data_IF_618955031039
#
_entry.id   IF_618955031039
#
_cell.length_a   1.000
_cell.length_b   1.000
_cell.length_c   1.000
_cell.angle_alpha   90.00
_cell.angle_beta   90.00
_cell.angle_gamma   90.00
#
_symmetry.space_group_name_H-M   'P 1'
#
loop_
_entity.id
_entity.type
_entity.pdbx_description
1 polymer ?
#
# COMPACT_ATOMS: atom_id res chain seq x y z
N UNK A 1 -0.72 28.24 3.39
CA UNK A 1 0.39 27.09 3.70
C UNK A 1 1.47 27.34 4.77
N UNK A 2 1.49 27.00 5.87
CA UNK A 2 2.32 27.78 6.54
C UNK A 2 3.81 27.37 6.57
N UNK A 3 5.11 27.51 5.73
CA UNK A 3 6.05 26.95 5.57
C UNK A 3 6.70 26.63 7.17
N UNK A 4 6.83 25.63 7.32
CA UNK A 4 7.78 25.13 8.53
C UNK A 4 8.83 25.49 8.08
N UNK A 5 9.26 26.26 9.17
CA UNK A 5 10.99 26.92 9.50
C UNK A 5 11.73 25.71 9.78
N UNK A 6 12.95 25.64 8.93
CA UNK A 6 13.63 24.09 9.52
C UNK A 6 14.04 24.80 10.51
N UNK A 7 14.64 23.62 11.59
CA UNK A 7 14.88 23.68 13.00
C UNK A 7 16.17 24.10 13.06
N UNK A 8 16.59 25.27 13.42
CA UNK A 8 18.11 25.16 13.46
C UNK A 8 18.70 24.33 14.45
N UNK A 9 19.74 23.64 13.67
CA UNK A 9 20.54 22.77 14.44
C UNK A 9 21.91 23.68 14.91
N UNK A 10 21.83 23.64 15.90
CA UNK A 10 23.54 24.08 16.39
C UNK A 10 24.25 23.39 17.10
N UNK A 11 25.52 23.76 16.32
CA UNK A 11 26.93 22.43 17.29
C UNK A 11 27.46 23.24 18.06
N UNK A 12 28.17 23.13 18.96
CA UNK A 12 28.82 23.81 19.59
C UNK A 12 30.11 22.76 19.91
N UNK A 13 31.11 23.44 19.47
CA UNK A 13 32.59 22.81 19.68
C UNK A 13 33.69 23.38 20.50
N UNK A 14 33.84 22.91 21.81
CA UNK A 14 34.73 23.62 22.58
C UNK A 14 36.00 22.60 22.16
N UNK A 15 37.65 23.27 22.10
CA UNK A 15 38.66 22.48 22.26
C UNK A 15 39.60 23.21 22.93
N UNK A 16 40.28 22.97 23.66
CA UNK A 16 41.07 23.20 24.77
C UNK A 16 42.83 22.53 24.01
N UNK A 17 43.65 23.00 23.89
CA UNK A 17 44.84 22.20 23.49
C UNK A 17 46.12 23.34 23.62
N UNK A 18 47.47 22.56 24.00
CA UNK A 18 48.30 23.64 23.85
C UNK A 18 49.38 23.20 23.19
N UNK A 19 48.73 22.70 21.81
CA UNK A 19 49.20 22.37 20.31
C UNK A 19 48.47 23.18 19.51
N UNK A 20 48.89 22.77 17.90
CA UNK A 20 48.07 23.38 17.03
C UNK A 20 47.03 22.11 16.49
N UNK A 21 46.06 22.55 16.47
CA UNK A 21 44.92 21.09 16.10
C UNK A 21 44.35 21.95 14.91
N UNK A 22 43.83 20.59 14.05
CA UNK A 22 42.89 20.98 13.10
C UNK A 22 41.42 20.60 13.42
N UNK A 23 40.95 21.26 13.08
CA UNK A 23 39.40 20.34 13.10
C UNK A 23 38.42 20.86 11.84
N UNK A 24 37.79 19.13 11.16
CA UNK A 24 36.91 19.47 10.59
C UNK A 24 35.64 19.13 10.65
N UNK A 25 34.58 19.98 10.73
CA UNK A 25 32.99 19.67 11.31
C UNK A 25 32.29 19.35 9.98
N UNK A 26 31.51 18.40 9.52
CA UNK A 26 30.71 18.03 8.36
C UNK A 26 29.51 18.05 9.23
N UNK A 27 28.90 18.89 8.48
CA UNK A 27 27.02 19.00 8.50
C UNK A 27 26.48 18.35 7.51
N UNK A 28 26.16 17.11 7.50
CA UNK A 28 25.48 17.22 6.72
C UNK A 28 23.95 17.84 6.15
N UNK A 29 24.21 18.69 5.92
CA UNK A 29 22.41 19.10 6.21
C UNK A 29 21.31 18.02 5.42
N UNK A 30 20.62 17.87 6.26
CA UNK A 30 19.10 16.71 5.83
C UNK A 30 18.55 17.51 4.38
N UNK A 31 19.55 16.65 3.34
CA UNK A 31 18.85 16.60 2.29
C UNK A 31 17.24 17.04 1.99
N UNK A 32 17.18 18.20 1.17
CA UNK A 32 15.81 18.71 1.03
C UNK A 32 14.91 17.54 0.74
N UNK A 33 14.46 16.81 1.36
CA UNK A 33 13.06 15.80 0.94
C UNK A 33 11.95 16.04 0.70
N UNK A 34 11.63 16.16 -0.72
CA UNK A 34 10.83 16.42 -0.86
C UNK A 34 9.51 15.31 -0.80
N UNK A 35 8.36 16.21 -0.19
CA UNK A 35 7.46 15.68 0.27
C UNK A 35 6.58 14.71 -0.09
N UNK A 36 6.36 13.34 0.18
CA UNK A 36 5.40 12.28 -0.45
C UNK A 36 4.18 12.54 -0.77
N UNK A 37 3.67 12.33 -2.19
CA UNK A 37 2.49 12.36 -2.43
C UNK A 37 1.43 11.43 -1.91
N UNK A 38 0.53 11.74 -1.24
CA UNK A 38 -0.56 10.97 -0.95
C UNK A 38 -2.27 11.40 -1.83
N UNK A 39 -2.73 10.33 -2.16
CA UNK A 39 -4.26 11.05 -2.95
C UNK A 39 -5.51 10.93 -1.32
N UNK A 40 -6.41 11.14 -2.54
CA UNK A 40 -8.11 11.23 -1.21
C UNK A 40 -8.94 10.03 -2.58
N UNK A 41 -9.53 9.81 -1.65
CA UNK A 41 -10.54 8.18 -2.12
C UNK A 41 -9.87 7.90 -3.32
N UNK A 42 -11.36 7.34 -3.90
CA UNK A 42 -11.40 7.16 -5.74
C UNK A 42 -12.65 6.25 -5.84
N UNK A 43 -12.87 6.08 -6.82
CA UNK A 43 -14.30 5.32 -7.20
C UNK A 43 -14.52 4.26 -6.31
N UNK A 44 -13.71 3.52 -5.35
CA UNK A 44 -14.09 2.48 -4.13
C UNK A 44 -13.95 3.26 -2.92
N UNK A 45 -12.99 4.30 -2.66
CA UNK A 45 -13.04 4.57 -1.25
C UNK A 45 -13.56 5.80 -1.34
N UNK A 46 -13.85 6.12 0.17
CA UNK A 46 -14.49 7.73 0.34
C UNK A 46 -13.53 9.07 0.54
N UNK A 47 -14.12 9.88 0.01
CA UNK A 47 -12.86 11.28 0.16
C UNK A 47 -12.55 11.69 1.44
N UNK A 48 -13.05 10.66 2.19
CA UNK A 48 -12.36 11.04 3.85
C UNK A 48 -10.96 9.77 3.89
N UNK A 49 -10.68 8.90 3.36
CA UNK A 49 -9.29 7.88 3.06
C UNK A 49 -8.56 8.50 2.47
N UNK A 50 -7.53 8.45 3.31
CA UNK A 50 -6.35 9.39 2.43
C UNK A 50 -5.59 8.04 1.81
N UNK A 51 -5.30 7.59 0.67
CA UNK A 51 -4.54 7.07 -0.10
C UNK A 51 -3.02 7.13 -0.21
N UNK A 52 -2.01 6.08 0.03
CA UNK A 52 -0.87 5.73 -0.51
C UNK A 52 -0.49 5.04 -1.21
N UNK A 53 0.23 5.16 -2.43
CA UNK A 53 0.68 4.15 -3.46
C UNK A 53 2.28 4.41 -4.13
N UNK A 54 2.95 3.15 -4.01
CA UNK A 54 4.02 2.92 -5.02
C UNK A 54 3.38 2.27 -6.43
N UNK A 55 4.84 2.51 -6.81
CA UNK A 55 4.23 1.72 -8.66
C UNK A 55 4.30 0.25 -8.28
N UNK A 56 2.96 -0.28 -9.16
CA UNK A 56 2.61 -1.43 -9.28
C UNK A 56 3.42 -2.22 -9.48
N UNK A 57 3.92 -3.48 -9.31
CA UNK A 57 4.54 -4.48 -9.48
C UNK A 57 5.84 -4.28 -9.34
N UNK A 58 5.92 -3.27 -9.27
CA UNK A 58 7.86 -2.94 -8.83
C UNK A 58 8.57 -3.07 -8.11
N UNK A 59 7.45 -2.47 -7.00
CA UNK A 59 7.47 -2.53 -5.22
C UNK A 59 6.74 -3.73 -4.57
N UNK A 60 6.34 -4.27 -5.45
CA UNK A 60 5.39 -5.80 -5.28
C UNK A 60 6.46 -7.23 -5.23
N UNK A 61 7.66 -7.61 -3.97
CA UNK A 61 8.54 -8.51 -4.24
C UNK A 61 7.65 -9.48 -4.59
N UNK A 62 6.65 -10.13 -3.79
CA UNK A 62 6.17 -10.96 -3.79
C UNK A 62 4.65 -11.37 -4.69
N UNK A 63 4.27 -10.28 -5.52
CA UNK A 63 3.36 -10.34 -6.57
C UNK A 63 3.72 -11.55 -7.52
N UNK A 64 2.39 -12.25 -7.46
CA UNK A 64 2.68 -13.78 -8.44
C UNK A 64 1.56 -13.60 -9.69
N UNK A 65 0.43 -13.74 -9.00
CA UNK A 65 -0.74 -14.34 -10.00
C UNK A 65 -1.71 -13.00 -10.26
N UNK A 66 -1.16 -11.74 -9.60
CA UNK A 66 -1.15 -10.24 -9.90
C UNK A 66 -0.29 -9.14 -10.90
N UNK A 67 1.13 -10.40 -10.98
CA UNK A 67 2.21 -9.58 -11.26
C UNK A 67 2.00 -9.03 -12.60
N UNK A 68 1.68 -7.05 -12.87
CA UNK A 68 1.66 -6.57 -14.22
C UNK A 68 2.33 -5.36 -13.47
N UNK A 69 3.15 -5.04 -14.45
CA UNK A 69 4.44 -3.93 -14.26
C UNK A 69 3.69 -2.95 -15.46
N UNK A 70 3.57 -1.77 -15.25
CA UNK A 70 3.51 -0.45 -16.19
C UNK A 70 5.44 0.15 -16.21
N UNK A 71 5.77 -0.20 -17.74
CA UNK A 71 6.91 0.52 -17.68
C UNK A 71 6.87 2.28 -17.40
N UNK A 72 8.13 2.35 -16.52
CA UNK A 72 8.53 3.61 -15.92
C UNK A 72 8.21 5.04 -16.67
N UNK A 73 8.69 4.76 -18.17
CA UNK A 73 9.10 5.70 -19.02
C UNK A 73 7.76 5.61 -19.84
N UNK A 74 7.14 4.38 -20.29
CA UNK A 74 6.50 4.60 -21.68
C UNK A 74 5.01 4.48 -21.61
N UNK A 75 5.01 3.96 -19.92
CA UNK A 75 3.63 3.12 -19.57
C UNK A 75 3.10 1.62 -19.60
N UNK A 76 3.98 1.37 -21.08
CA UNK A 76 3.20 -0.11 -21.57
C UNK A 76 3.14 -1.05 -20.55
N UNK A 77 2.38 -1.44 -20.52
CA UNK A 77 2.15 -3.09 -19.28
C UNK A 77 2.75 -4.10 -20.06
N UNK A 78 3.53 -4.92 -19.03
CA UNK A 78 4.21 -6.22 -18.97
C UNK A 78 3.47 -6.90 -17.80
N UNK A 79 2.77 -7.99 -18.51
CA UNK A 79 2.41 -9.38 -17.20
C UNK A 79 3.75 -9.98 -17.18
N UNK A 80 3.59 -10.61 -16.27
CA UNK A 80 4.42 -11.23 -15.62
C UNK A 80 4.23 -13.31 -15.89
N UNK A 81 4.99 -14.17 -15.86
CA UNK A 81 4.72 -15.76 -16.24
C UNK A 81 3.65 -16.12 -15.92
N UNK A 82 2.77 -15.85 -14.49
CA UNK A 82 2.16 -16.24 -13.71
C UNK A 82 0.95 -15.76 -12.98
N UNK A 83 0.72 -14.61 -14.46
CA UNK A 83 -0.48 -13.84 -14.08
C UNK A 83 -1.85 -14.73 -14.28
N UNK A 84 -2.59 -14.56 -13.47
CA UNK A 84 -3.70 -15.35 -13.84
C UNK A 84 -5.15 -13.47 -14.34
N UNK A 85 -4.63 -12.71 -13.03
CA UNK A 85 -5.36 -11.80 -13.47
C UNK A 85 -4.67 -10.40 -13.72
N UNK A 86 -4.89 -9.38 -14.15
CA UNK A 86 -3.84 -8.13 -14.18
C UNK A 86 -4.39 -6.85 -12.88
N UNK A 87 -3.01 -7.10 -12.14
CA UNK A 87 -3.26 -5.88 -11.64
C UNK A 87 -3.64 -4.86 -11.92
N UNK A 88 -5.40 -4.02 -11.07
CA UNK A 88 -5.88 -2.83 -11.56
C UNK A 88 -4.92 -1.33 -11.02
N UNK A 89 -4.13 -1.72 -10.52
CA UNK A 89 -3.02 -0.41 -10.65
C UNK A 89 -2.53 -0.35 -11.35
N UNK A 90 -1.53 -1.65 -11.96
CA UNK A 90 -0.66 -1.27 -13.32
C UNK A 90 -1.33 -0.18 -14.30
N UNK A 91 -2.63 -0.93 -14.89
CA UNK A 91 -3.45 -0.73 -16.02
C UNK A 91 -3.86 1.05 -15.79
N UNK A 92 -4.10 1.35 -14.30
CA UNK A 92 -4.00 2.89 -14.16
C UNK A 92 -2.88 3.77 -14.40
N UNK A 93 -1.64 3.06 -13.76
CA UNK A 93 -0.28 3.57 -14.04
C UNK A 93 -0.31 3.61 -15.80
N UNK A 94 -0.55 2.60 -16.08
CA UNK A 94 -0.30 3.53 -17.56
C UNK A 94 -1.05 4.22 -18.50
N UNK A 95 -2.18 4.33 -18.23
CA UNK A 95 -2.88 5.01 -18.75
C UNK A 95 -2.80 6.74 -18.32
N UNK A 96 -2.52 6.54 -16.98
CA UNK A 96 -2.03 7.95 -16.15
C UNK A 96 -1.24 8.10 -15.78
N UNK A 97 -0.24 9.11 -16.87
CA UNK A 97 1.40 9.20 -16.76
C UNK A 97 1.57 10.10 -15.41
N UNK A 98 1.00 11.13 -14.61
CA UNK A 98 0.75 11.68 -13.69
C UNK A 98 0.67 10.85 -12.15
N UNK A 99 -0.04 10.17 -12.49
CA UNK A 99 -0.71 8.90 -11.29
C UNK A 99 1.33 7.99 -10.91
N UNK A 100 1.39 7.53 -12.21
CA UNK A 100 2.78 6.84 -12.78
C UNK A 100 3.73 7.20 -11.83
N UNK A 101 3.89 8.60 -12.55
CA UNK A 101 5.31 9.95 -12.06
C UNK A 101 5.00 9.46 -10.05
N UNK A 102 3.81 9.89 -9.66
CA UNK A 102 3.45 10.62 -8.41
C UNK A 102 4.24 9.14 -7.73
N UNK A 103 3.61 7.54 -7.93
CA UNK A 103 4.24 6.64 -7.17
C UNK A 103 5.71 6.73 -7.61
N UNK A 104 6.32 6.87 -8.43
CA UNK A 104 7.73 6.70 -8.79
C UNK A 104 8.63 7.74 -8.05
N UNK A 105 8.18 8.64 -7.71
CA UNK A 105 8.18 9.78 -6.92
C UNK A 105 8.30 9.17 -5.17
N UNK A 106 7.28 8.33 -4.50
CA UNK A 106 7.27 8.27 -3.46
C UNK A 106 8.11 7.34 -3.39
N UNK A 107 8.48 6.20 -4.49
CA UNK A 107 9.07 5.02 -3.95
C UNK A 107 11.10 5.60 -4.13
N UNK A 108 10.66 6.32 -5.22
CA UNK A 108 12.41 6.64 -5.22
C UNK A 108 12.83 7.12 -3.91
N UNK A 109 12.03 8.55 -2.86
CA UNK A 109 12.58 9.47 -2.39
C UNK A 109 12.33 8.03 -0.81
N UNK A 110 11.68 7.11 -0.71
CA UNK A 110 11.48 6.03 0.07
C UNK A 110 12.85 5.40 -0.26
N UNK A 111 13.11 5.31 -0.81
CA UNK A 111 14.82 4.10 -1.41
C UNK A 111 15.40 4.90 -0.76
N UNK A 112 15.96 6.15 -1.11
CA UNK A 112 16.96 7.40 -0.95
C UNK A 112 17.17 7.13 1.03
N UNK A 113 15.94 6.99 1.82
CA UNK A 113 16.05 6.69 3.06
C UNK A 113 17.21 5.27 3.67
N UNK A 114 17.58 5.86 4.53
CA UNK A 114 18.87 4.58 4.99
C UNK A 114 18.05 3.51 6.29
N UNK A 115 17.11 4.20 7.17
CA UNK A 115 15.99 3.35 7.84
C UNK A 115 14.73 3.67 7.92
N UNK A 116 14.15 2.59 9.03
CA UNK A 116 12.82 3.14 9.21
C UNK A 116 12.45 4.03 9.76
N UNK A 117 13.22 5.00 10.45
CA UNK A 117 12.97 6.09 11.28
C UNK A 117 12.89 7.43 10.21
N UNK A 118 14.06 7.67 9.69
CA UNK A 118 14.03 8.26 8.01
C UNK A 118 12.89 8.20 7.26
N UNK A 119 12.44 6.73 6.67
CA UNK A 119 11.29 6.87 6.11
C UNK A 119 9.95 7.38 7.22
N UNK A 120 9.71 6.69 8.35
CA UNK A 120 8.93 6.91 8.90
C UNK A 120 8.76 8.46 9.12
N UNK A 121 9.60 8.98 9.69
CA UNK A 121 9.79 10.92 9.74
C UNK A 121 9.31 11.26 8.28
N UNK A 122 9.80 10.75 7.41
CA UNK A 122 9.47 11.44 5.93
C UNK A 122 7.86 11.53 5.72
N UNK A 123 7.52 10.08 5.97
CA UNK A 123 5.86 9.77 5.87
C UNK A 123 4.97 10.72 6.58
N UNK A 124 5.27 11.01 8.12
CA UNK A 124 4.63 11.63 8.96
C UNK A 124 4.91 13.18 8.45
N UNK A 125 5.78 13.48 8.19
CA UNK A 125 5.88 15.17 7.56
C UNK A 125 5.17 15.05 6.03
N UNK A 126 5.08 14.38 5.55
CA UNK A 126 4.29 14.07 4.35
C UNK A 126 2.57 14.01 4.47
N UNK A 127 2.24 13.43 5.57
CA UNK A 127 0.88 13.17 5.74
C UNK A 127 -0.09 14.36 6.63
N UNK A 128 -1.25 14.26 6.00
CA UNK A 128 -2.06 15.15 6.39
C UNK A 128 -2.39 15.08 7.88
N UNK A 129 -2.35 16.17 9.04
CA UNK A 129 -2.52 15.94 10.33
C UNK A 129 -4.04 15.19 10.56
N UNK A 130 -4.78 15.87 9.45
CA UNK A 130 -6.25 15.15 9.40
C UNK A 130 -6.87 13.92 8.86
N UNK A 131 -5.49 13.03 8.36
CA UNK A 131 -6.09 11.51 8.20
C UNK A 131 -6.54 10.81 9.23
N UNK A 132 -8.01 10.45 9.11
CA UNK A 132 -8.29 9.65 10.05
C UNK A 132 -8.23 8.74 9.50
N UNK A 133 -8.17 8.17 8.41
CA UNK A 133 -8.10 6.36 7.57
C UNK A 133 -6.98 7.01 6.63
N UNK A 134 -5.92 6.01 6.53
CA UNK A 134 -4.94 5.83 5.40
C UNK A 134 -4.99 4.17 4.82
N UNK A 135 -5.19 4.24 3.82
CA UNK A 135 -4.93 3.23 3.01
C UNK A 135 -3.78 3.06 2.39
N UNK A 136 -2.75 2.52 2.74
CA UNK A 136 -1.29 2.01 2.46
C UNK A 136 -1.37 1.31 1.92
N UNK A 137 -0.71 1.66 0.72
CA UNK A 137 -1.10 0.59 -1.07
C UNK A 137 -2.36 0.75 -1.22
N UNK A 138 -3.06 1.75 -2.17
CA UNK A 138 -3.92 1.33 -2.76
C UNK A 138 -3.61 1.31 -4.12
N UNK A 139 -1.83 1.31 -4.32
CA UNK A 139 -1.25 0.08 -5.12
C UNK A 139 0.18 0.45 -4.66
N UNK A 140 1.42 -0.95 -5.29
CA UNK A 140 2.33 -1.06 -4.79
C UNK A 140 1.86 -1.82 -3.32
N UNK A 141 3.46 -2.09 -2.82
CA UNK A 141 3.17 -3.14 -1.52
C UNK A 141 4.67 -2.76 -0.72
N UNK A 142 4.96 -3.46 0.65
CA UNK A 142 5.80 -3.59 1.19
C UNK A 142 6.91 -4.02 0.70
N UNK A 143 8.29 -3.33 0.15
CA UNK A 143 9.11 -3.80 -0.17
C UNK A 143 10.36 -4.58 0.23
N UNK A 144 10.47 -4.19 1.78
CA UNK A 144 11.24 -4.15 2.33
C UNK A 144 10.78 -4.62 3.74
N UNK A 145 11.72 -4.89 5.08
CA UNK A 145 11.47 -5.05 5.90
C UNK A 145 11.38 -3.74 6.50
N UNK A 146 12.40 -3.08 6.48
CA UNK A 146 12.84 -1.90 7.02
C UNK A 146 11.80 -0.95 6.57
N UNK A 147 11.21 -0.90 5.01
CA UNK A 147 9.96 -0.39 4.63
C UNK A 147 8.50 -0.35 6.00
N UNK A 148 8.60 -1.81 5.60
CA UNK A 148 7.49 -2.28 6.77
C UNK A 148 7.40 -1.68 8.39
N UNK A 149 8.53 -1.78 8.95
CA UNK A 149 8.72 -1.23 10.29
C UNK A 149 8.18 -0.03 10.00
N UNK A 150 8.81 1.00 8.99
CA UNK A 150 8.36 2.07 8.85
C UNK A 150 7.38 2.54 9.13
N UNK A 151 6.10 1.51 8.27
CA UNK A 151 4.81 2.17 8.76
C UNK A 151 4.47 1.46 10.22
N UNK A 152 4.85 0.54 10.75
CA UNK A 152 4.61 0.07 12.02
C UNK A 152 4.37 1.61 13.04
N UNK A 153 6.26 2.11 12.76
CA UNK A 153 6.50 3.46 13.29
C UNK A 153 5.49 4.57 13.22
N UNK A 154 4.97 4.53 12.02
CA UNK A 154 4.10 5.59 11.44
C UNK A 154 2.57 5.75 12.05
N UNK A 155 2.59 3.87 12.27
CA UNK A 155 1.15 3.76 13.11
C UNK A 155 1.09 4.35 14.84
N UNK A 156 2.32 3.50 15.40
CA UNK A 156 2.59 3.79 16.44
C UNK A 156 2.49 5.44 16.85
N UNK A 157 3.42 6.37 16.22
CA UNK A 157 3.19 7.79 16.20
C UNK A 157 1.84 8.54 16.14
N UNK A 158 1.01 8.01 15.18
CA UNK A 158 -0.19 8.41 15.03
C UNK A 158 -1.67 7.70 15.69
N UNK A 159 -1.61 6.72 17.13
CA UNK A 159 -2.65 6.18 17.70
C UNK A 159 -4.60 6.14 17.20
N UNK A 160 -4.04 7.61 16.64
CA UNK A 160 -5.95 7.85 16.28
C UNK A 160 -6.07 7.63 14.68
N UNK A 161 -5.43 7.49 14.17
CA UNK A 161 -5.50 7.69 12.52
C UNK A 161 -5.15 5.67 12.51
N UNK A 162 -6.27 5.76 11.66
CA UNK A 162 -6.50 3.65 11.27
C UNK A 162 -5.76 3.69 9.67
N UNK A 163 -4.49 2.47 10.56
CA UNK A 163 -3.76 2.48 9.12
C UNK A 163 -4.09 1.12 8.62
N UNK A 164 -4.63 0.97 7.03
CA UNK A 164 -4.76 -0.47 6.51
C UNK A 164 -4.56 -0.85 5.26
N UNK A 165 -4.06 -1.88 4.92
CA UNK A 165 -3.60 -2.54 4.26
C UNK A 165 -3.87 -4.46 3.34
N UNK A 166 -3.90 -4.14 2.02
CA UNK A 166 -4.10 -5.56 1.38
C UNK A 166 -2.18 -5.94 1.02
N UNK A 167 -1.82 -6.85 1.74
CA UNK A 167 -0.42 -7.59 1.35
C UNK A 167 -0.22 -8.92 1.34
N UNK A 168 0.70 -8.97 0.29
CA UNK A 168 1.47 -10.16 -0.18
C UNK A 168 2.68 -10.43 0.30
N UNK A 169 3.15 -9.64 1.26
CA UNK A 169 4.81 -9.26 1.73
C UNK A 169 4.32 -9.75 3.05
N UNK A 170 4.09 -11.22 3.38
CA UNK A 170 3.83 -12.02 4.77
C UNK A 170 5.21 -12.30 5.27
N UNK A 171 6.01 -12.43 4.19
CA UNK A 171 7.87 -12.50 5.35
C UNK A 171 7.74 -11.63 6.14
N UNK A 172 7.30 -10.80 5.83
CA UNK A 172 7.37 -8.91 6.75
C UNK A 172 6.91 -9.24 7.61
N UNK A 173 5.36 -8.99 7.76
CA UNK A 173 4.36 -9.17 8.65
C UNK A 173 4.56 -10.23 10.06
N UNK A 174 4.82 -11.77 9.22
CA UNK A 174 4.87 -12.33 10.37
C UNK A 174 6.38 -12.11 11.42
N UNK A 175 7.31 -11.43 10.80
CA UNK A 175 8.75 -10.86 11.52
C UNK A 175 8.40 -10.00 12.23
N UNK A 176 6.76 -9.11 12.64
CA UNK A 176 5.91 -8.23 13.68
C UNK A 176 4.81 -8.48 13.77
N UNK A 177 4.24 -9.65 14.41
CA UNK A 177 3.49 -11.00 14.27
C UNK A 177 3.31 -10.17 15.15
N UNK A 178 3.29 -9.85 16.55
CA UNK A 178 3.52 -9.26 18.03
C UNK A 178 3.27 -7.81 17.86
N UNK A 179 3.42 -7.19 17.12
CA UNK A 179 3.24 -5.51 16.96
C UNK A 179 1.95 -5.93 16.30
N UNK A 180 1.29 -5.76 15.05
CA UNK A 180 0.79 -5.82 14.25
C UNK A 180 -0.90 -6.98 14.14
N UNK A 181 -0.36 -8.01 15.12
CA UNK A 181 -1.54 -8.99 14.95
C UNK A 181 -1.52 -9.67 13.83
N UNK A 182 -2.76 -10.69 13.84
CA UNK A 182 -2.90 -11.86 12.93
C UNK A 182 -4.09 -11.29 11.75
N UNK A 183 -4.21 -9.70 11.89
CA UNK A 183 -5.93 -9.34 11.00
C UNK A 183 -6.77 -10.11 11.68
N UNK A 184 -7.39 -11.21 12.34
CA UNK A 184 -8.39 -11.52 13.05
C UNK A 184 -8.37 -10.67 14.57
N UNK A 185 -7.24 -10.32 14.89
CA UNK A 185 -7.30 -9.95 16.20
C UNK A 185 -6.16 -9.05 16.23
N UNK A 186 -5.63 -7.83 17.14
CA UNK A 186 -5.03 -6.57 17.09
C UNK A 186 -3.61 -7.18 17.64
N UNK A 187 -2.19 -6.46 17.40
CA UNK A 187 -1.22 -6.75 18.13
C UNK A 187 -1.31 -5.15 19.27
N UNK A 188 0.13 -5.11 19.49
CA UNK A 188 0.41 -4.00 20.13
C UNK A 188 0.22 -2.44 19.22
N UNK A 189 0.12 -2.75 18.57
CA UNK A 189 -0.37 -1.18 17.44
C UNK A 189 -1.82 -1.91 16.43
N UNK A 190 -2.37 -1.67 17.35
CA UNK A 190 -4.43 -2.20 16.75
C UNK A 190 -4.88 -1.20 15.63
N UNK A 191 -3.73 -0.21 15.61
CA UNK A 191 -4.24 0.59 14.53
C UNK A 191 -3.41 0.79 13.29
N UNK A 192 -2.49 -0.14 13.01
CA UNK A 192 -2.29 -0.61 11.50
C UNK A 192 -3.06 -2.10 11.22
N UNK A 193 -4.01 -2.18 10.66
CA UNK A 193 -4.85 -3.37 10.62
C UNK A 193 -4.43 -3.97 9.21
N UNK A 194 -4.39 -4.86 8.89
CA UNK A 194 -3.80 -5.67 7.78
C UNK A 194 -4.56 -6.95 6.75
N UNK A 195 -4.67 -7.18 5.84
CA UNK A 195 -5.67 -8.15 5.11
C UNK A 195 -4.37 -9.18 4.27
N UNK A 196 -4.25 -10.41 4.51
CA UNK A 196 -2.93 -11.26 3.48
C UNK A 196 -3.95 -11.49 2.57
N UNK A 197 -3.04 -11.05 1.27
CA UNK A 197 -4.04 -11.06 -0.15
C UNK A 197 -3.55 -12.20 -1.06
N UNK A 198 -4.07 -13.17 -1.03
CA UNK A 198 -4.01 -14.06 -1.87
C UNK A 198 -3.37 -14.22 -2.86
N UNK A 199 -3.06 -14.89 -4.05
CA UNK A 199 -2.31 -14.89 -5.37
C UNK A 199 -1.01 -14.55 -5.41
N UNK A 200 0.23 -14.47 -3.80
CA UNK A 200 1.41 -14.50 -4.43
C UNK A 200 2.45 -15.28 -4.00
N UNK A 201 3.64 -15.49 -3.42
CA UNK A 201 4.32 -16.32 -3.47
C UNK A 201 4.71 -16.92 -2.16
N UNK A 202 4.13 -16.52 -1.40
CA UNK A 202 3.90 -16.89 0.27
C UNK A 202 2.92 -17.33 0.52
N UNK A 203 1.39 -17.30 0.07
CA UNK A 203 0.20 -17.88 0.46
C UNK A 203 -0.06 -18.61 1.22
N UNK A 204 0.73 -20.29 0.95
CA UNK A 204 1.22 -20.98 2.48
C UNK A 204 1.16 -20.28 3.81
N UNK A 205 2.01 -19.34 4.15
CA UNK A 205 1.56 -18.71 5.35
C UNK A 205 0.52 -17.98 5.67
N UNK A 206 -0.67 -17.77 4.99
CA UNK A 206 -1.79 -17.41 5.55
C UNK A 206 -2.73 -18.70 6.18
N UNK A 207 -2.62 -19.74 5.94
CA UNK A 207 -3.05 -20.85 6.56
C UNK A 207 -1.96 -21.03 7.96
N UNK A 208 -0.78 -21.52 7.86
CA UNK A 208 -0.12 -22.14 8.78
C UNK A 208 0.39 -21.01 10.24
N UNK A 209 0.22 -19.46 9.65
CA UNK A 209 -0.13 -18.75 11.22
C UNK A 209 -1.21 -18.27 11.07
N UNK A 210 -2.82 -18.55 10.68
CA UNK A 210 -3.90 -18.04 10.41
C UNK A 210 -4.29 -16.15 10.23
N UNK A 211 -3.69 -15.95 9.33
CA UNK A 211 -3.49 -14.81 8.82
C UNK A 211 -4.96 -14.27 8.00
N UNK A 212 -5.86 -13.27 8.71
CA UNK A 212 -7.01 -12.94 7.69
C UNK A 212 -6.49 -12.16 6.73
N UNK A 213 -7.25 -12.79 5.79
CA UNK A 213 -7.41 -12.92 4.00
C UNK A 213 -8.43 -12.19 2.97
N UNK A 214 -7.75 -11.74 2.11
CA UNK A 214 -9.08 -11.67 1.20
C UNK A 214 -8.18 -12.37 -0.37
N UNK A 215 -9.35 -12.90 -1.11
CA UNK A 215 -9.13 -13.40 -2.36
C UNK A 215 -9.70 -12.66 -3.42
N UNK A 216 -8.96 -12.60 -4.70
CA UNK A 216 -9.93 -12.30 -5.52
C UNK A 216 -10.76 -13.08 -6.69
N UNK A 217 -12.00 -12.69 -6.61
CA UNK A 217 -12.93 -13.59 -7.14
C UNK A 217 -13.57 -12.75 -8.02
N UNK A 218 -14.01 -14.19 -9.16
CA UNK A 218 -14.37 -13.89 -10.47
C UNK A 218 -15.94 -13.61 -10.86
N UNK A 219 -16.66 -13.61 -9.66
CA UNK A 219 -17.66 -13.70 -9.67
C UNK A 219 -18.75 -13.77 -8.00
N UNK A 220 -19.64 -13.46 -8.38
CA UNK A 220 -20.23 -13.08 -6.67
C UNK A 220 -20.56 -14.31 -6.17
N UNK A 221 -20.79 -15.99 -7.23
CA UNK A 221 -21.41 -17.02 -7.00
C UNK A 221 -19.98 -17.38 -6.68
N UNK A 222 -19.03 -17.06 -6.66
CA UNK A 222 -17.50 -17.77 -6.63
C UNK A 222 -17.50 -17.56 -4.88
N UNK A 223 -17.69 -15.94 -4.47
CA UNK A 223 -17.55 -15.97 -3.38
C UNK A 223 -18.25 -16.60 -2.25
N UNK A 224 -19.94 -16.38 -2.88
CA UNK A 224 -20.67 -17.46 -2.27
C UNK A 224 -20.32 -18.73 -1.55
N UNK A 225 -19.99 -19.41 -2.73
CA UNK A 225 -19.26 -20.81 -2.95
C UNK A 225 -18.51 -20.97 -1.52
N UNK A 226 -17.13 -20.35 -1.73
CA UNK A 226 -16.64 -19.45 -0.46
C UNK A 226 -17.05 -19.53 0.56
N UNK A 227 -17.96 -18.86 0.69
CA UNK A 227 -18.36 -18.44 2.23
C UNK A 227 -18.16 -16.96 2.32
N UNK A 228 -17.23 -16.04 1.61
CA UNK A 228 -16.64 -15.30 1.39
C UNK A 228 -17.70 -13.90 1.39
N UNK A 229 -18.14 -12.80 1.99
CA UNK A 229 -18.37 -11.49 1.74
C UNK A 229 -17.51 -10.54 1.02
N UNK A 230 -18.24 -9.96 -0.23
CA UNK A 230 -17.66 -9.19 -1.35
C UNK A 230 -17.27 -7.82 -0.10
N UNK A 231 -15.99 -7.09 -0.77
CA UNK A 231 -15.81 -5.79 0.09
C UNK A 231 -15.83 -4.62 -1.35
N UNK A 232 -17.09 -4.06 -1.10
CA UNK A 232 -17.02 -2.98 -2.41
C UNK A 232 -16.61 -1.49 -1.60
N UNK A 233 -15.76 -0.98 -0.47
CA UNK A 233 -15.82 0.14 0.20
C UNK A 233 -14.57 0.43 0.99
N UNK A 234 -13.74 -0.80 1.16
CA UNK A 234 -12.91 -1.52 1.88
C UNK A 234 -12.88 -1.08 3.58
N UNK A 235 -14.32 -1.12 3.93
CA UNK A 235 -15.03 -1.35 5.30
C UNK A 235 -14.23 -2.25 6.23
N UNK A 236 -14.62 -3.60 5.45
CA UNK A 236 -13.84 -5.18 5.99
C UNK A 236 -12.53 -5.29 6.37
N UNK A 237 -11.84 -4.19 5.43
CA UNK A 237 -10.16 -3.97 5.17
C UNK A 237 -9.84 -2.99 6.49
N UNK A 238 -10.51 -2.03 6.80
CA UNK A 238 -10.18 -0.96 8.28
C UNK A 238 -10.56 -1.53 9.34
N UNK A 239 -10.87 -2.35 9.89
CA UNK A 239 -11.43 -3.11 10.99
C UNK A 239 -10.44 -4.61 11.14
N UNK A 240 -10.03 -5.02 12.39
CA UNK A 240 -9.70 -6.02 12.79
C UNK A 240 -11.03 -7.60 12.35
N UNK A 241 -10.70 -8.55 11.77
CA UNK A 241 -11.77 -9.25 11.37
C UNK A 241 -12.30 -10.48 10.55
N UNK A 242 -13.12 -10.88 10.05
CA UNK A 242 -12.92 -12.10 9.17
C UNK A 242 -12.36 -12.22 7.79
N UNK A 243 -12.09 -13.43 6.62
CA UNK A 243 -11.60 -13.38 5.49
C UNK A 243 -12.98 -12.64 4.53
N UNK A 244 -12.76 -12.06 3.69
CA UNK A 244 -13.60 -11.57 2.67
C UNK A 244 -12.75 -11.65 1.12
N UNK A 245 -13.89 -11.29 0.42
CA UNK A 245 -13.34 -11.88 -1.42
C UNK A 245 -13.47 -10.12 -1.63
N UNK A 246 -12.80 -9.94 -2.97
CA UNK A 246 -12.44 -8.90 -3.74
C UNK A 246 -12.53 -9.44 -4.86
N UNK A 247 -13.71 -8.58 -5.36
CA UNK A 247 -14.24 -8.80 -7.40
C UNK A 247 -13.65 -8.21 -8.23
N UNK A 248 -13.43 -9.34 -9.21
CA UNK A 248 -12.40 -8.91 -10.54
C UNK A 248 -12.86 -7.30 -10.94
N UNK A 249 -11.65 -6.35 -11.12
CA UNK A 249 -11.91 -5.51 -11.62
C UNK A 249 -10.77 -4.65 -12.57
N UNK A 250 -10.93 -3.53 -13.73
CA UNK A 250 -9.80 -3.07 -14.50
C UNK A 250 -9.82 -4.30 -15.72
N UNK A 251 -8.78 -3.72 -15.91
CA UNK A 251 -8.73 -4.40 -18.01
C UNK A 251 -7.84 -5.20 -17.42
N UNK A 252 -8.32 -6.42 -18.29
CA UNK A 252 -7.65 -7.68 -18.08
C UNK A 252 -6.92 -8.08 -19.36
N UNK A 253 -6.16 -9.69 -19.57
CA UNK A 253 -5.36 -10.06 -20.46
C UNK A 253 -6.35 -10.13 -21.52
N UNK A 254 -6.24 -9.66 -23.02
CA UNK A 254 -7.31 -10.61 -23.88
C UNK A 254 -7.08 -11.66 -24.02
N UNK A 255 -8.59 -12.83 -24.00
CA UNK A 255 -8.63 -14.64 -24.01
C UNK A 255 -8.33 -14.83 -22.67
N UNK A 256 -7.98 -13.99 -21.62
CA UNK A 256 -7.84 -15.20 -20.28
C UNK A 256 -9.27 -14.97 -19.59
N UNK A 257 -9.06 -16.43 -18.93
CA UNK A 257 -10.60 -16.04 -18.18
C UNK A 257 -10.79 -15.14 -17.32
N UNK A 258 -9.78 -14.04 -16.76
CA UNK A 258 -9.99 -13.18 -16.18
C UNK A 258 -10.94 -12.04 -16.64
N UNK A 259 -10.51 -12.03 -18.37
CA UNK A 259 -11.02 -11.05 -19.46
C UNK A 259 -12.79 -11.73 -19.48
N UNK A 260 -12.59 -12.79 -19.54
CA UNK A 260 -13.79 -13.89 -19.73
C UNK A 260 -14.94 -13.56 -18.41
N UNK A 261 -14.31 -13.62 -17.14
CA UNK A 261 -15.40 -13.05 -15.78
C UNK A 261 -15.39 -11.70 -15.68
N UNK A 262 -14.09 -10.79 -16.16
CA UNK A 262 -14.54 -9.37 -16.15
C UNK A 262 -15.75 -8.70 -17.64
N UNK A 263 -15.69 -9.25 -18.20
CA UNK A 263 -16.93 -9.44 -19.11
C UNK A 263 -18.71 -9.85 -18.71
N UNK A 264 -18.36 -11.01 -18.02
CA UNK A 264 -19.71 -10.94 -17.52
C UNK A 264 -19.88 -10.49 -16.32
N UNK A 265 -18.94 -10.02 -15.35
CA UNK A 265 -19.20 -8.93 -14.56
C UNK A 265 -20.10 -7.46 -14.39
N UNK A 266 -18.89 -7.17 -16.11
CA UNK A 266 -19.80 -6.31 -17.22
C UNK A 266 -21.44 -6.51 -17.37
N UNK A 267 -21.79 -7.62 -17.68
CA UNK A 267 -23.08 -7.72 -18.31
C UNK A 267 -23.60 -8.16 -17.62
N UNK A 268 -23.30 -8.46 -15.89
CA UNK A 268 -24.23 -8.21 -14.59
C UNK A 268 -23.87 -6.85 -14.11
N UNK A 269 -23.39 -5.69 -14.52
CA UNK A 269 -23.75 -4.75 -14.18
C UNK A 269 -22.85 -4.03 -13.21
N UNK A 270 -21.45 -4.83 -13.42
CA UNK A 270 -20.73 -4.78 -12.38
C UNK A 270 -19.22 -4.47 -13.14
N UNK A 271 -18.80 -3.06 -13.47
CA UNK A 271 -17.89 -2.85 -14.13
C UNK A 271 -16.99 -1.61 -13.58
N UNK A 272 -16.67 -2.07 -12.00
CA UNK A 272 -16.34 -1.63 -11.08
C UNK A 272 -16.54 -0.37 -10.38
N UNK A 273 -15.77 -0.20 -9.46
CA UNK A 273 -16.36 1.14 -9.02
C UNK A 273 -16.44 2.55 -9.44
N UNK A 274 -16.85 2.44 -10.80
CA UNK A 274 -16.76 3.98 -11.02
C UNK A 274 -18.55 4.57 -10.80
N UNK A 275 -18.71 5.52 -11.43
CA UNK A 275 -20.20 6.16 -11.20
C UNK A 275 -21.37 5.60 -11.93
N UNK A 276 -21.05 4.34 -13.00
CA UNK A 276 -21.81 3.51 -12.97
C UNK A 276 -22.87 2.65 -12.14
N UNK A 277 -23.75 3.10 -12.06
CA UNK A 277 -24.91 2.55 -10.99
C UNK A 277 -24.68 1.42 -10.61
N UNK A 278 -24.13 0.98 -9.45
CA UNK A 278 -24.71 -0.45 -8.57
C UNK A 278 -26.20 0.22 -8.32
N UNK A 279 -27.23 -0.41 -8.46
CA UNK A 279 -28.19 -0.69 -7.37
C UNK A 279 -27.98 -1.72 -6.65
N UNK A 280 -27.02 -1.37 -5.57
CA UNK A 280 -27.27 -1.67 -4.32
C UNK A 280 -28.69 -2.46 -3.94
N UNK A 281 -29.01 -3.63 -4.87
CA UNK A 281 -29.88 -4.87 -3.71
C UNK A 281 -29.23 -5.53 -2.91
N UNK A 282 -30.06 -4.04 -1.87
CA UNK A 282 -29.87 -4.93 -0.32
C UNK A 282 -30.61 -6.32 -0.48
N UNK A 283 -30.02 -7.22 0.03
CA UNK A 283 -30.42 -8.55 0.69
C UNK A 283 -29.75 -8.66 2.30
#
# INVERSE_FOLDING_TARGET
>A
MAKVRPRKATVNVRVETNSQVSITVRVKSEQERLALKFGQGNAKLSQAITTFSLPAGHSCPFARQCLSKSDRGTGIIRDGKHVRFRCYAATMEARRPSVRRARWHNYDQLRACRSAEEMARLILDSLTPFAGWVRVHDSGEFYSQVYFDAWVLVAQTRPRTTFYAYTKALPFWLQRLALVGDGYEPGAVPNLVLTASHGGTHDHFIREHRLRSASVVYSQVEADDQGLEVDHDDTHAMEHGYDFALLLHGQQPAGSEAAKAARALRDAGFSGYGKSRFPLSVI
#
